data_IF_046613343569
#
_entry.id   IF_046613343569
#
_cell.length_a   1.000
_cell.length_b   1.000
_cell.length_c   1.000
_cell.angle_alpha   90.00
_cell.angle_beta   90.00
_cell.angle_gamma   90.00
#
_symmetry.space_group_name_H-M   'P 1'
#
loop_
_entity.id
_entity.type
_entity.pdbx_description
1 polymer ?
#
# COMPACT_ATOMS: atom_id res chain seq x y z
N UNK A 1 18.91 2.48 20.69
CA UNK A 1 18.04 3.50 19.97
C UNK A 1 16.66 2.96 20.37
N UNK A 2 15.83 3.78 20.74
CA UNK A 2 14.16 3.27 20.60
C UNK A 2 14.01 3.93 20.23
N UNK A 3 12.44 3.30 19.65
CA UNK A 3 11.85 3.32 18.59
C UNK A 3 10.25 3.21 18.68
N UNK A 4 9.31 3.83 18.31
CA UNK A 4 8.05 3.38 18.51
C UNK A 4 7.50 2.75 17.35
N UNK A 5 6.58 1.99 17.18
CA UNK A 5 5.81 1.34 15.88
C UNK A 5 4.25 1.43 16.13
N UNK A 6 3.42 2.25 15.57
CA UNK A 6 2.06 2.46 15.54
C UNK A 6 1.53 1.02 14.42
N UNK A 7 1.29 0.24 15.42
CA UNK A 7 -0.06 -1.17 15.35
C UNK A 7 -1.00 -1.35 14.80
N UNK A 8 -1.26 -0.30 13.51
CA UNK A 8 -2.30 -0.77 13.05
C UNK A 8 -2.83 -1.72 12.61
N UNK A 9 -1.95 -2.57 11.79
CA UNK A 9 -2.59 -3.64 11.10
C UNK A 9 -1.79 -4.59 11.32
N UNK A 10 -2.14 -5.95 10.82
CA UNK A 10 -1.01 -6.85 11.23
C UNK A 10 0.35 -6.74 10.39
N UNK A 11 0.76 -5.66 9.05
CA UNK A 11 1.88 -5.25 8.62
C UNK A 11 2.65 -4.81 9.23
N UNK A 12 2.06 -3.88 10.01
CA UNK A 12 2.80 -2.97 11.37
C UNK A 12 2.87 -3.82 12.52
N UNK A 13 2.61 -4.77 13.33
CA UNK A 13 2.64 -5.31 14.01
C UNK A 13 4.00 -6.23 13.46
N UNK A 14 4.07 -6.75 12.37
CA UNK A 14 4.88 -7.61 11.52
C UNK A 14 6.52 -6.69 11.18
N UNK A 15 6.30 -5.43 10.92
CA UNK A 15 7.37 -4.17 11.28
C UNK A 15 7.70 -4.18 12.82
N UNK A 16 6.75 -3.92 13.53
CA UNK A 16 7.22 -4.37 15.33
C UNK A 16 7.86 -5.56 15.43
N UNK A 17 7.47 -6.45 15.22
CA UNK A 17 8.52 -8.21 15.19
C UNK A 17 9.92 -7.82 15.02
N UNK A 18 9.84 -7.05 13.27
CA UNK A 18 11.38 -7.39 12.94
C UNK A 18 12.07 -6.23 13.67
N UNK A 19 11.85 -5.19 13.77
CA UNK A 19 12.36 -4.08 14.33
C UNK A 19 12.64 -4.54 15.61
N UNK A 20 11.93 -4.90 16.45
CA UNK A 20 12.35 -5.35 17.70
C UNK A 20 13.63 -6.58 17.55
N UNK A 21 14.26 -7.17 16.99
CA UNK A 21 15.10 -8.01 17.03
C UNK A 21 16.66 -7.75 17.05
N UNK A 22 16.60 -6.40 16.90
CA UNK A 22 17.63 -5.45 16.65
C UNK A 22 17.77 -4.21 17.44
N UNK A 23 16.55 -3.92 17.70
CA UNK A 23 16.52 -2.49 18.72
C UNK A 23 15.30 -2.83 19.67
N UNK A 24 15.38 -1.51 20.75
CA UNK A 24 13.95 -1.52 21.59
C UNK A 24 13.21 -0.54 21.39
N UNK A 25 12.16 -1.16 20.45
CA UNK A 25 10.84 -1.01 20.08
C UNK A 25 9.89 -1.07 21.26
N UNK A 26 8.67 0.01 21.05
CA UNK A 26 7.63 0.31 22.42
C UNK A 26 6.56 -0.38 20.58
N UNK A 27 5.88 -0.64 21.06
CA UNK A 27 4.41 -0.98 20.14
C UNK A 27 3.31 -0.15 20.70
N UNK A 28 2.95 0.87 20.42
CA UNK A 28 1.96 1.67 19.91
C UNK A 28 0.56 1.34 19.60
N UNK A 29 -0.72 1.02 20.19
CA UNK A 29 -2.00 0.79 19.80
C UNK A 29 -3.28 1.17 20.21
N UNK A 30 -4.43 1.22 20.17
CA UNK A 30 -5.35 1.41 20.31
C UNK A 30 -6.05 1.72 21.97
N UNK A 31 -4.53 1.26 22.80
CA UNK A 31 -5.12 1.90 24.17
C UNK A 31 -3.79 2.42 24.77
N UNK A 32 -2.93 3.03 24.18
CA UNK A 32 -1.60 3.57 24.58
C UNK A 32 -2.34 5.26 24.50
N UNK A 33 -1.80 5.52 25.36
CA UNK A 33 -1.68 6.86 26.14
C UNK A 33 -0.86 7.41 25.35
N UNK A 34 -0.71 8.13 24.69
CA UNK A 34 0.08 9.20 23.59
C UNK A 34 0.39 10.32 24.48
N UNK A 35 0.17 10.60 25.69
CA UNK A 35 0.77 11.89 26.65
C UNK A 35 1.70 11.45 27.49
N UNK A 36 1.87 10.29 28.13
CA UNK A 36 2.61 9.23 28.78
C UNK A 36 3.76 8.65 28.33
N UNK A 37 4.06 9.02 26.65
CA UNK A 37 5.21 8.05 26.12
C UNK A 37 6.66 9.12 26.67
N UNK A 38 7.29 8.16 26.43
CA UNK A 38 9.04 8.87 26.24
C UNK A 38 9.38 9.28 25.05
N UNK A 39 10.57 10.22 24.83
CA UNK A 39 10.95 10.25 23.75
C UNK A 39 11.76 9.03 22.99
N UNK A 40 11.52 9.13 21.52
CA UNK A 40 11.92 8.30 20.99
C UNK A 40 12.89 9.31 19.40
N UNK A 41 13.90 8.07 19.35
CA UNK A 41 14.73 8.06 18.10
C UNK A 41 13.48 8.35 16.83
N UNK A 42 12.97 7.73 16.74
CA UNK A 42 12.08 7.23 15.36
C UNK A 42 10.76 6.32 15.73
N UNK A 43 9.75 7.32 14.94
CA UNK A 43 8.38 6.91 15.07
C UNK A 43 7.86 6.66 13.88
N UNK A 44 7.53 5.48 13.66
CA UNK A 44 7.26 4.58 12.44
C UNK A 44 5.49 4.58 12.90
N UNK A 45 4.77 5.15 11.11
CA UNK A 45 3.51 5.53 11.27
C UNK A 45 3.01 4.80 10.21
N UNK A 46 1.44 4.15 10.05
CA UNK A 46 1.42 3.16 8.99
C UNK A 46 1.04 3.71 8.05
N UNK A 47 1.16 2.99 6.23
CA UNK A 47 1.19 3.81 5.41
C UNK A 47 0.26 4.84 4.82
N UNK A 48 -0.47 4.91 5.82
CA UNK A 48 -1.21 6.42 5.32
C UNK A 48 -0.79 7.65 6.28
N UNK A 49 -0.16 7.32 7.54
CA UNK A 49 0.06 8.18 8.69
C UNK A 49 -1.47 8.65 9.49
N UNK A 50 -0.95 10.05 9.56
CA UNK A 50 -2.52 9.93 9.98
C UNK A 50 -2.88 10.85 9.21
N UNK A 51 -4.65 10.69 9.10
CA UNK A 51 -5.41 12.18 8.63
C UNK A 51 -4.95 13.50 8.85
N UNK A 52 -5.53 14.50 7.86
CA UNK A 52 -5.79 15.87 8.33
C UNK A 52 -6.24 16.51 9.21
N UNK A 53 -6.42 15.70 10.20
CA UNK A 53 -7.40 15.75 11.87
C UNK A 53 -6.02 15.33 13.00
N UNK A 54 -5.16 14.50 12.46
CA UNK A 54 -4.03 13.96 13.37
C UNK A 54 -4.45 12.35 13.91
N UNK A 55 -6.01 11.76 13.25
CA UNK A 55 -6.15 10.60 13.36
C UNK A 55 -5.76 9.66 12.81
N UNK A 56 -5.44 8.28 13.63
CA UNK A 56 -4.87 7.34 12.96
C UNK A 56 -5.74 6.08 12.69
N UNK A 57 -6.26 5.20 12.24
CA UNK A 57 -7.18 3.87 12.60
C UNK A 57 -6.14 2.71 12.97
N UNK A 58 -6.03 2.53 14.21
CA UNK A 58 -6.17 1.24 14.53
C UNK A 58 -6.91 0.08 14.77
N UNK A 59 -6.71 -0.86 13.85
CA UNK A 59 -7.62 -2.25 14.24
C UNK A 59 -8.53 -1.75 13.67
N UNK A 60 -9.81 -1.51 14.75
CA UNK A 60 -10.89 -0.98 14.62
C UNK A 60 -11.70 0.32 15.00
N UNK A 61 -10.32 1.03 15.67
CA UNK A 61 -10.48 1.96 16.27
C UNK A 61 -9.86 3.32 15.56
N UNK A 62 -10.60 4.23 15.87
CA UNK A 62 -9.88 5.75 15.02
C UNK A 62 -9.11 6.73 16.48
N UNK A 63 -7.91 6.76 16.32
CA UNK A 63 -7.33 7.28 17.59
C UNK A 63 -6.72 8.57 17.29
N UNK A 64 -6.78 9.60 18.03
CA UNK A 64 -6.26 11.18 17.65
C UNK A 64 -4.97 10.54 18.49
N UNK A 65 -4.16 11.46 17.70
CA UNK A 65 -2.83 11.10 18.40
C UNK A 65 -2.12 13.02 18.13
N UNK A 66 -2.60 13.92 19.48
CA UNK A 66 -2.53 14.65 20.49
C UNK A 66 -0.98 15.34 19.88
N UNK A 67 -0.68 16.89 19.13
CA UNK A 67 -0.28 17.87 18.82
C UNK A 67 1.07 17.39 20.03
N UNK A 68 0.87 17.62 21.05
CA UNK A 68 1.85 17.51 22.44
C UNK A 68 2.73 15.89 22.18
N UNK A 69 2.34 14.79 21.75
CA UNK A 69 3.13 13.93 21.14
C UNK A 69 4.17 14.21 20.60
N UNK A 70 4.23 14.76 19.54
CA UNK A 70 4.84 15.21 18.56
C UNK A 70 5.95 16.24 19.08
N UNK A 71 5.64 17.44 20.13
CA UNK A 71 6.70 18.24 20.79
C UNK A 71 7.38 17.48 21.44
N UNK A 72 6.97 16.56 21.95
CA UNK A 72 7.43 15.59 23.10
C UNK A 72 8.92 14.69 23.00
N UNK A 73 8.37 14.13 21.32
CA UNK A 73 9.97 13.68 20.59
C UNK A 73 10.91 14.29 20.16
N UNK A 74 10.85 15.89 21.03
CA UNK A 74 12.28 16.77 19.87
C UNK A 74 12.47 16.45 18.57
N UNK A 75 13.59 17.35 18.07
CA UNK A 75 13.72 18.21 16.87
C UNK A 75 14.55 16.75 15.72
N UNK A 76 15.60 16.15 16.43
CA UNK A 76 16.20 14.90 16.08
C UNK A 76 15.51 13.56 16.00
N UNK A 77 14.20 13.56 16.58
CA UNK A 77 13.53 12.27 15.95
C UNK A 77 12.93 12.06 14.88
N UNK A 78 12.98 10.96 14.16
CA UNK A 78 12.81 10.95 12.27
C UNK A 78 11.22 10.03 12.60
N UNK A 79 10.69 10.80 11.98
CA UNK A 79 8.75 10.21 11.52
C UNK A 79 8.74 9.29 10.22
N UNK A 80 8.86 8.33 10.33
CA UNK A 80 8.47 7.29 9.26
C UNK A 80 7.08 7.09 8.59
N UNK A 81 6.54 7.71 7.34
CA UNK A 81 5.10 7.06 7.08
C UNK A 81 5.57 6.52 5.40
N UNK A 82 4.58 5.86 5.38
CA UNK A 82 4.74 5.15 4.20
C UNK A 82 4.24 6.66 2.70
N UNK A 83 3.16 7.58 3.15
CA UNK A 83 2.85 8.83 2.22
C UNK A 83 3.27 10.19 2.78
N UNK A 84 3.50 10.43 2.16
CA UNK A 84 3.03 12.41 2.25
C UNK A 84 1.73 12.94 3.28
N UNK A 85 1.96 13.57 3.76
CA UNK A 85 0.86 13.32 5.01
C UNK A 85 1.01 15.48 5.76
N UNK A 86 0.36 16.14 5.24
CA UNK A 86 -0.06 17.20 5.38
C UNK A 86 0.68 17.56 6.51
N UNK A 87 -0.44 16.94 7.87
CA UNK A 87 0.12 17.20 9.77
C UNK A 87 1.48 16.87 9.63
N UNK A 88 1.92 15.11 9.48
CA UNK A 88 3.43 15.22 9.38
C UNK A 88 4.99 16.75 9.03
N UNK A 89 4.36 17.34 7.58
CA UNK A 89 5.01 17.66 6.98
C UNK A 89 4.92 18.99 7.30
N UNK A 90 4.10 19.97 8.29
CA UNK A 90 3.82 21.01 9.28
C UNK A 90 4.82 20.55 10.22
N UNK A 91 5.15 19.66 11.36
CA UNK A 91 6.11 19.34 12.03
C UNK A 91 7.82 19.42 11.68
N UNK A 92 8.50 19.86 12.88
CA UNK A 92 9.98 20.79 12.85
C UNK A 92 10.77 19.11 12.47
N UNK A 93 10.33 18.02 12.87
CA UNK A 93 11.34 16.64 12.71
C UNK A 93 11.32 16.63 11.56
N UNK A 94 12.15 15.40 11.14
CA UNK A 94 12.72 14.73 9.73
C UNK A 94 11.56 13.48 9.32
N UNK A 95 11.52 14.08 8.34
CA UNK A 95 10.06 12.55 7.36
C UNK A 95 10.81 12.00 6.52
N UNK A 96 10.67 10.41 6.81
CA UNK A 96 11.08 9.87 5.87
C UNK A 96 10.01 8.82 5.04
N UNK A 97 9.52 9.10 3.76
CA UNK A 97 8.11 8.54 3.23
C UNK A 97 8.69 7.11 2.36
N UNK A 98 8.49 5.89 3.32
CA UNK A 98 8.61 4.86 2.42
C UNK A 98 8.42 4.33 1.10
N UNK A 99 6.92 4.29 1.07
CA UNK A 99 6.53 4.31 -0.26
C UNK A 99 7.20 5.15 -1.60
N UNK A 100 8.02 6.12 -1.08
CA UNK A 100 8.50 7.18 -2.41
C UNK A 100 9.90 6.31 -2.68
N UNK A 101 10.39 5.38 -1.94
CA UNK A 101 11.56 4.70 -2.64
C UNK A 101 11.31 3.27 -3.43
N UNK A 102 11.87 3.56 -4.26
CA UNK A 102 11.25 2.67 -5.18
C UNK A 102 11.91 1.40 -5.45
N UNK A 103 12.38 0.60 -4.58
CA UNK A 103 12.64 -0.71 -3.72
C UNK A 103 11.35 -1.14 -2.83
N UNK A 104 11.00 0.00 -2.56
CA UNK A 104 9.78 -0.45 -0.86
C UNK A 104 8.51 -0.55 -2.32
N UNK A 105 8.50 0.27 -3.33
CA UNK A 105 7.13 0.25 -3.88
C UNK A 105 7.29 -1.44 -5.13
N UNK A 106 8.87 -1.82 -4.99
CA UNK A 106 8.51 -2.79 -6.16
C UNK A 106 8.13 -4.08 -5.22
N UNK A 107 8.80 -3.97 -3.77
CA UNK A 107 8.75 -5.11 -2.74
C UNK A 107 7.04 -5.31 -2.38
N UNK A 108 6.39 -4.06 -2.69
CA UNK A 108 4.89 -4.16 -1.92
C UNK A 108 4.19 -4.37 -3.48
N UNK A 109 4.58 -4.51 -4.16
CA UNK A 109 4.14 -4.85 -5.81
C UNK A 109 4.12 -6.26 -5.72
N UNK A 110 4.96 -6.78 -5.41
CA UNK A 110 5.08 -8.57 -5.35
C UNK A 110 4.25 -9.14 -4.75
N UNK A 111 3.95 -8.42 -3.04
CA UNK A 111 3.37 -9.15 -2.45
C UNK A 111 1.76 -9.16 -2.46
N UNK A 112 1.60 -7.67 -3.36
CA UNK A 112 0.21 -7.36 -4.10
C UNK A 112 -0.08 -8.51 -5.43
N UNK A 113 0.88 -8.51 -6.05
CA UNK A 113 0.69 -10.16 -7.22
C UNK A 113 0.54 -11.10 -6.90
N UNK A 114 1.21 -11.29 -5.74
CA UNK A 114 0.97 -12.87 -5.15
C UNK A 114 -0.61 -13.02 -4.25
N UNK A 115 -0.89 -11.81 -3.98
CA UNK A 115 -2.56 -11.73 -3.19
C UNK A 115 -3.54 -11.81 -4.33
N UNK A 116 -3.54 -11.37 -5.77
CA UNK A 116 -3.82 -10.90 -6.73
C UNK A 116 -3.98 -12.31 -7.54
N UNK A 117 -2.99 -13.13 -7.36
CA UNK A 117 -2.87 -14.82 -7.50
C UNK A 117 -3.88 -15.28 -6.96
N UNK A 118 -3.80 -14.84 -5.64
CA UNK A 118 -4.24 -16.03 -4.74
C UNK A 118 -6.01 -16.24 -5.23
N UNK A 119 -6.15 -14.78 -4.76
CA UNK A 119 -8.06 -14.44 -5.14
C UNK A 119 -8.26 -14.70 -6.85
N UNK A 120 -7.30 -14.77 -7.85
CA UNK A 120 -7.93 -15.52 -8.99
C UNK A 120 -8.01 -16.64 -8.45
N UNK A 121 -7.13 -17.39 -8.51
CA UNK A 121 -7.09 -18.92 -8.15
C UNK A 121 -8.78 -19.25 -7.41
N UNK A 122 -8.71 -18.29 -6.31
CA UNK A 122 -9.71 -18.77 -5.35
C UNK A 122 -10.98 -18.50 -5.93
N UNK A 123 -11.34 -17.78 -6.80
CA UNK A 123 -13.34 -16.73 -7.24
C UNK A 123 -13.06 -17.80 -8.72
N UNK A 124 -12.27 -18.58 -9.50
CA UNK A 124 -12.31 -19.02 -10.68
C UNK A 124 -12.96 -20.49 -10.63
N UNK A 125 -14.01 -21.02 -11.41
CA UNK A 125 -14.26 -22.02 -11.72
C UNK A 125 -13.65 -23.44 -12.63
N UNK A 126 -12.68 -22.11 -13.53
CA UNK A 126 -12.03 -23.06 -14.33
C UNK A 126 -10.17 -22.77 -14.37
N UNK A 127 -9.68 -23.55 -14.97
CA UNK A 127 -7.97 -23.64 -15.63
C UNK A 127 -7.59 -22.10 -15.46
N UNK A 128 -6.87 -21.34 -14.72
CA UNK A 128 -5.90 -19.94 -14.68
C UNK A 128 -5.79 -20.19 -16.33
N UNK A 129 -5.17 -20.98 -17.22
CA UNK A 129 -4.90 -21.59 -18.67
C UNK A 129 -6.07 -21.36 -19.35
N UNK A 130 -7.58 -21.41 -19.27
CA UNK A 130 -8.35 -20.99 -19.81
C UNK A 130 -9.46 -19.80 -19.60
N UNK A 131 -8.62 -19.35 -19.07
CA UNK A 131 -9.54 -17.47 -18.98
C UNK A 131 -8.75 -16.44 -19.18
N UNK A 132 -9.16 -15.37 -20.09
CA UNK A 132 -8.51 -14.15 -20.55
C UNK A 132 -8.91 -13.23 -19.09
N UNK A 133 -8.00 -12.39 -18.54
CA UNK A 133 -7.23 -11.64 -17.38
C UNK A 133 -7.04 -10.25 -18.37
N UNK A 134 -7.95 -9.12 -17.91
CA UNK A 134 -7.62 -7.77 -18.48
C UNK A 134 -7.49 -7.42 -17.23
N UNK A 135 -6.20 -6.69 -17.28
CA UNK A 135 -5.18 -5.84 -16.20
C UNK A 135 -5.41 -4.37 -16.57
N UNK A 136 -6.71 -3.61 -15.94
CA UNK A 136 -6.66 -2.37 -15.94
C UNK A 136 -5.80 -1.33 -15.10
N UNK A 137 -4.69 -0.44 -16.13
CA UNK A 137 -3.52 0.07 -15.64
C UNK A 137 -2.49 -0.41 -15.96
N UNK A 138 -1.28 0.05 -15.85
CA UNK A 138 0.33 -0.62 -16.08
C UNK A 138 1.24 0.27 -15.23
N UNK A 139 1.13 0.51 -13.98
CA UNK A 139 1.23 1.23 -12.63
C UNK A 139 2.47 0.23 -12.07
N UNK A 140 3.12 0.11 -11.03
CA UNK A 140 4.14 -0.92 -10.61
C UNK A 140 3.07 -1.88 -10.38
N UNK A 141 2.41 -2.03 -9.90
CA UNK A 141 1.90 -3.27 -9.74
C UNK A 141 0.77 -4.05 -10.59
N UNK A 142 0.56 -2.88 -11.50
CA UNK A 142 0.02 -3.38 -12.89
C UNK A 142 1.31 -4.33 -13.96
N UNK A 143 2.37 -3.81 -13.62
CA UNK A 143 3.57 -3.95 -14.49
C UNK A 143 3.63 -5.85 -13.66
N UNK A 144 3.92 -5.74 -12.15
CA UNK A 144 4.13 -6.94 -11.78
C UNK A 144 3.69 -7.75 -11.63
N UNK A 145 1.92 -8.02 -11.82
CA UNK A 145 0.90 -8.32 -11.67
C UNK A 145 0.85 -9.34 -13.24
N UNK A 146 1.30 -8.51 -14.41
CA UNK A 146 1.60 -8.81 -15.80
C UNK A 146 2.43 -9.75 -16.03
N UNK A 147 3.46 -9.31 -15.42
CA UNK A 147 4.87 -10.54 -15.48
C UNK A 147 4.35 -11.84 -15.19
N UNK A 148 3.97 -11.98 -13.44
CA UNK A 148 3.76 -13.16 -13.29
C UNK A 148 2.82 -13.91 -13.57
N UNK A 149 1.48 -13.71 -14.12
CA UNK A 149 0.54 -13.90 -14.98
C UNK A 149 0.79 -14.40 -16.53
N UNK A 150 1.76 -13.45 -16.81
CA UNK A 150 2.49 -14.43 -18.40
C UNK A 150 3.24 -15.36 -18.06
N UNK A 151 4.27 -15.34 -17.10
CA UNK A 151 5.01 -16.44 -15.96
C UNK A 151 4.37 -17.58 -16.46
N UNK A 152 3.20 -17.60 -15.61
CA UNK A 152 2.45 -18.72 -15.76
C UNK A 152 1.81 -19.46 -16.88
N UNK A 153 1.76 -18.47 -18.26
CA UNK A 153 0.98 -19.05 -19.58
C UNK A 153 0.18 -18.41 -19.24
N UNK A 154 -0.96 -17.49 -18.29
CA UNK A 154 -1.79 -16.80 -18.55
C UNK A 154 -2.19 -15.89 -19.37
N UNK A 155 -3.74 -16.49 -20.23
CA UNK A 155 -3.89 -15.13 -21.10
C UNK A 155 -4.41 -13.70 -20.61
N UNK A 156 -3.36 -12.46 -20.80
CA UNK A 156 -3.44 -11.69 -20.20
C UNK A 156 -3.24 -10.22 -21.51
N UNK A 157 -4.57 -9.45 -21.13
CA UNK A 157 -4.53 -8.03 -21.58
C UNK A 157 -4.47 -7.03 -20.72
N UNK A 158 -3.19 -5.77 -21.39
CA UNK A 158 -3.40 -4.80 -20.55
C UNK A 158 -3.89 -3.30 -21.26
N UNK A 159 -4.79 -3.11 -20.36
CA UNK A 159 -5.94 -2.06 -20.56
C UNK A 159 -5.52 -0.68 -20.22
N UNK A 160 -5.41 0.30 -21.30
CA UNK A 160 -4.35 1.31 -20.37
C UNK A 160 -5.57 2.76 -21.49
N UNK A 161 -5.76 3.92 -20.97
CA UNK A 161 -6.14 4.93 -21.46
C UNK A 161 -5.80 5.31 -22.63
N UNK A 162 -4.54 5.63 -22.98
CA UNK A 162 -4.09 5.70 -24.13
C UNK A 162 -2.95 5.02 -24.72
N UNK A 163 -2.68 4.02 -25.29
CA UNK A 163 -1.46 3.29 -25.78
C UNK A 163 -1.83 2.87 -27.75
N UNK A 164 -0.68 2.41 -28.30
CA UNK A 164 -1.00 1.51 -29.50
C UNK A 164 -1.57 0.46 -29.44
N UNK A 165 -2.37 -0.53 -29.86
CA UNK A 165 -2.76 -1.52 -29.76
C UNK A 165 -1.44 -2.86 -30.15
N UNK A 166 -0.70 -3.41 -29.35
CA UNK A 166 -0.03 -4.25 -30.00
C UNK A 166 0.38 -4.79 -28.66
N UNK A 167 0.94 -6.40 -29.39
CA UNK A 167 0.65 -7.34 -28.36
C UNK A 167 -0.30 -7.32 -27.17
N UNK A 168 0.13 -7.70 -26.15
CA UNK A 168 -1.23 -7.46 -24.87
C UNK A 168 -1.58 -6.30 -24.65
N UNK A 169 -1.33 -5.24 -25.36
CA UNK A 169 -1.73 -3.49 -24.87
C UNK A 169 -2.99 -3.53 -25.85
N UNK A 170 -3.98 -2.71 -25.40
CA UNK A 170 -5.30 -2.99 -25.77
C UNK A 170 -5.48 -0.99 -25.09
N UNK A 171 -5.76 -0.46 -25.83
CA UNK A 171 -6.51 1.31 -25.64
C UNK A 171 -8.22 1.02 -24.81
N UNK A 172 -8.31 1.75 -23.88
CA UNK A 172 -9.70 1.37 -23.75
C UNK A 172 -11.04 1.59 -24.55
N UNK A 173 -10.50 2.61 -25.53
CA UNK A 173 -11.44 2.86 -26.56
C UNK A 173 -11.86 1.50 -27.18
N UNK A 174 -10.37 0.98 -27.50
CA UNK A 174 -10.48 -0.37 -28.70
C UNK A 174 -11.00 -2.16 -27.67
N UNK A 175 -11.36 -1.40 -26.15
CA UNK A 175 -11.53 -2.82 -25.30
C UNK A 175 -13.50 -3.06 -25.57
N UNK A 176 -13.72 -3.79 -26.31
CA UNK A 176 -15.43 -3.82 -26.70
C UNK A 176 -15.71 -4.80 -25.83
N UNK A 177 -14.58 -6.08 -25.36
CA UNK A 177 -15.51 -7.02 -24.23
C UNK A 177 -14.68 -7.43 -23.20
N UNK A 178 -15.09 -7.64 -22.15
CA UNK A 178 -13.71 -7.92 -21.27
C UNK A 178 -13.97 -9.29 -20.93
N UNK A 179 -12.50 -9.75 -20.15
CA UNK A 179 -12.24 -10.82 -20.03
C UNK A 179 -13.22 -11.35 -19.14
N UNK A 180 -12.58 -12.61 -18.81
CA UNK A 180 -13.46 -13.03 -17.94
C UNK A 180 -13.25 -12.75 -16.24
N UNK A 181 -11.78 -12.29 -16.24
CA UNK A 181 -11.06 -11.59 -14.84
C UNK A 181 -11.29 -10.16 -15.12
N UNK A 182 -11.18 -9.25 -14.58
CA UNK A 182 -10.98 -8.01 -14.37
C UNK A 182 -9.85 -7.71 -12.98
N UNK A 183 -8.69 -7.31 -13.33
CA UNK A 183 -7.68 -6.78 -12.15
C UNK A 183 -7.72 -5.33 -12.34
N UNK A 184 -8.18 -4.49 -11.45
CA UNK A 184 -8.21 -3.20 -11.76
C UNK A 184 -7.12 -2.40 -10.86
N UNK A 185 -6.16 -1.99 -11.68
CA UNK A 185 -4.95 -1.17 -10.56
C UNK A 185 -4.68 0.03 -11.10
N UNK A 186 -5.03 0.87 -11.68
CA UNK A 186 -5.30 2.37 -12.26
C UNK A 186 -6.08 3.20 -11.21
N UNK A 187 -5.44 4.31 -10.87
CA UNK A 187 -6.09 5.43 -9.84
C UNK A 187 -7.05 6.21 -11.07
N UNK A 188 -8.29 5.93 -10.07
CA UNK A 188 -9.59 6.64 -10.41
C UNK A 188 -10.51 6.04 -11.43
N UNK A 189 -11.54 6.26 -12.25
CA UNK A 189 -12.37 5.35 -12.63
C UNK A 189 -12.21 5.44 -14.06
N UNK A 190 -11.69 4.19 -14.31
CA UNK A 190 -11.31 3.80 -15.65
C UNK A 190 -12.08 2.95 -16.56
N UNK A 191 -13.20 2.36 -15.44
CA UNK A 191 -14.38 1.26 -15.89
C UNK A 191 -15.64 1.99 -15.90
N UNK A 192 -16.20 1.80 -16.94
CA UNK A 192 -17.75 2.60 -17.12
C UNK A 192 -18.50 1.49 -16.92
N UNK A 193 -19.47 1.01 -15.82
CA UNK A 193 -19.86 0.22 -15.10
C UNK A 193 -20.92 -0.16 -15.76
N UNK A 194 -21.60 0.84 -16.92
CA UNK A 194 -22.55 0.27 -18.22
C UNK A 194 -21.80 -0.49 -19.43
N UNK A 195 -20.33 -0.45 -19.50
CA UNK A 195 -20.11 -1.48 -20.26
C UNK A 195 -19.16 -3.04 -19.40
N UNK A 196 -19.89 -3.35 -18.24
CA UNK A 196 -19.78 -4.53 -18.10
C UNK A 196 -21.06 -5.65 -17.60
#
# INVERSE_FOLDING_TARGET
MKIAVICSDERMIQVYDNLSRDFAVDRLDEHTDFLNLPQYQAVVFPVRGVDEFGYVKIQKETIHIPHAFYEMQGKDCVLFSGMRNKVLDALPQRKIYYMLEESVIHENAVLTAEGVLNELISCICKSIYDIQVDIVGYGHCGQVIYELLKNLHVNVRIIRRSCQKEGDFLPVRDWDSCGDVIIHTATGAMIDPQRM
#
